data_IF_452271124804
#
_entry.id   IF_452271124804
#
_cell.length_a   1.000
_cell.length_b   1.000
_cell.length_c   1.000
_cell.angle_alpha   90.00
_cell.angle_beta   90.00
_cell.angle_gamma   90.00
#
_symmetry.space_group_name_H-M   'P 1'
#
loop_
_entity.id
_entity.type
_entity.pdbx_description
1 polymer ?
#
# COMPACT_ATOMS: atom_id res chain seq x y z
N UNK A 1 3.54 -12.13 28.52
CA UNK A 1 2.53 -11.67 27.96
C UNK A 1 2.54 -11.61 26.57
N UNK A 2 1.66 -12.39 25.75
CA UNK A 2 1.84 -12.33 23.74
C UNK A 2 2.36 -11.10 23.47
N UNK A 3 3.25 -11.16 22.70
CA UNK A 3 4.62 -10.39 21.97
C UNK A 3 5.01 -10.73 20.71
N UNK A 4 5.41 -10.56 19.83
CA UNK A 4 6.07 -10.53 18.60
C UNK A 4 7.55 -10.51 18.53
N UNK A 5 8.29 -11.72 18.20
CA UNK A 5 9.80 -11.13 18.04
C UNK A 5 10.17 -10.39 16.40
N UNK A 6 10.80 -9.47 16.50
CA UNK A 6 10.89 -8.58 15.52
C UNK A 6 12.42 -9.96 14.58
N UNK A 7 12.44 -9.52 13.05
CA UNK A 7 13.62 -9.97 12.65
C UNK A 7 14.24 -11.82 13.14
N UNK A 8 13.32 -12.39 13.43
CA UNK A 8 12.92 -13.51 13.93
C UNK A 8 14.17 -14.55 12.60
N UNK A 9 15.09 -14.59 12.61
CA UNK A 9 16.16 -15.43 11.97
C UNK A 9 16.30 -14.92 10.77
N UNK A 10 16.55 -13.57 11.10
CA UNK A 10 17.30 -13.00 9.82
C UNK A 10 18.95 -12.98 10.06
N UNK A 11 19.81 -13.79 9.90
CA UNK A 11 21.38 -13.96 9.78
C UNK A 11 21.77 -12.85 8.81
N UNK A 12 20.98 -12.55 7.57
CA UNK A 12 21.93 -11.84 6.62
C UNK A 12 21.33 -10.44 5.78
N UNK A 13 20.73 -9.61 7.47
CA UNK A 13 19.94 -8.07 7.22
C UNK A 13 20.48 -7.45 5.74
N UNK A 14 21.79 -7.45 6.16
CA UNK A 14 22.96 -6.23 5.38
C UNK A 14 22.45 -6.20 3.86
N UNK A 15 22.38 -8.02 3.29
CA UNK A 15 22.05 -7.87 1.66
C UNK A 15 20.43 -6.96 1.37
N UNK A 16 19.61 -7.09 2.48
CA UNK A 16 18.19 -6.81 2.29
C UNK A 16 18.79 -5.62 2.37
N UNK A 17 18.98 -4.70 2.77
CA UNK A 17 19.76 -3.12 2.39
C UNK A 17 19.89 -2.83 1.50
N UNK A 18 21.27 -3.77 0.95
CA UNK A 18 21.65 -3.27 -0.45
C UNK A 18 21.24 -3.60 -1.30
N UNK A 19 20.31 -4.29 -1.38
CA UNK A 19 19.48 -4.90 -2.45
C UNK A 19 17.95 -3.50 -2.53
N UNK A 20 17.53 -3.70 -1.19
CA UNK A 20 16.62 -2.64 -1.05
C UNK A 20 17.44 -0.73 -2.14
N UNK A 21 18.58 -0.76 -1.66
CA UNK A 21 19.26 0.53 -2.30
C UNK A 21 19.54 0.35 -3.53
N UNK A 22 19.63 -0.61 -3.96
CA UNK A 22 19.65 -1.41 -5.91
C UNK A 22 18.42 -0.89 -6.00
N UNK A 23 17.41 -1.04 -5.77
CA UNK A 23 15.98 -1.44 -5.93
C UNK A 23 15.22 0.39 -6.33
N UNK A 24 15.77 0.87 -4.69
CA UNK A 24 15.33 2.30 -5.06
C UNK A 24 15.48 3.07 -5.87
N UNK A 25 17.04 3.01 -6.59
CA UNK A 25 18.37 3.16 -7.16
C UNK A 25 17.69 3.17 -8.75
N UNK A 26 17.01 2.17 -9.05
CA UNK A 26 16.80 1.76 -10.24
C UNK A 26 14.99 2.19 -10.32
N UNK A 27 14.20 2.35 -9.28
CA UNK A 27 13.37 2.92 -9.26
C UNK A 27 13.08 4.83 -9.66
N UNK A 28 14.38 5.55 -9.12
CA UNK A 28 14.54 6.56 -9.20
C UNK A 28 14.74 6.97 -10.58
N UNK A 29 15.45 5.70 -10.92
CA UNK A 29 16.12 6.40 -12.76
C UNK A 29 15.00 6.08 -13.60
N UNK A 30 14.27 4.62 -13.53
CA UNK A 30 12.95 4.54 -14.63
C UNK A 30 11.97 5.71 -13.86
N UNK A 31 12.23 6.46 -12.78
CA UNK A 31 10.92 7.94 -12.51
C UNK A 31 11.31 8.87 -13.25
N UNK A 32 13.08 9.31 -13.18
CA UNK A 32 13.55 10.40 -13.73
C UNK A 32 13.38 10.13 -15.36
N UNK A 33 13.39 9.10 -15.77
CA UNK A 33 13.67 8.77 -17.62
C UNK A 33 11.67 9.10 -17.91
N UNK A 34 10.99 8.89 -17.05
CA UNK A 34 10.04 8.82 -17.13
C UNK A 34 9.50 9.99 -17.37
N UNK A 35 9.97 10.99 -16.47
CA UNK A 35 9.47 12.17 -15.91
C UNK A 35 10.30 13.21 -17.05
N UNK A 36 11.21 13.03 -17.40
CA UNK A 36 12.09 13.28 -18.87
C UNK A 36 11.05 13.38 -20.00
N UNK A 37 10.51 12.09 -20.19
CA UNK A 37 9.24 12.20 -21.28
C UNK A 37 7.92 13.15 -21.11
N UNK A 38 7.92 13.06 -19.82
CA UNK A 38 6.46 13.77 -19.64
C UNK A 38 6.95 15.20 -19.41
N UNK A 39 7.99 15.94 -19.10
CA UNK A 39 8.52 17.43 -19.65
C UNK A 39 8.82 17.59 -21.09
N UNK A 40 8.56 16.79 -22.19
CA UNK A 40 8.26 17.09 -23.73
C UNK A 40 6.84 17.06 -24.37
N UNK A 41 6.23 17.21 -23.41
CA UNK A 41 4.94 17.93 -23.72
C UNK A 41 4.21 19.41 -23.84
N UNK A 42 3.94 19.79 -24.80
CA UNK A 42 3.51 21.48 -24.89
C UNK A 42 3.58 22.01 -23.62
N UNK A 43 3.88 23.45 -23.12
CA UNK A 43 3.34 23.92 -21.73
C UNK A 43 2.00 23.81 -21.98
N UNK A 44 1.01 23.36 -21.08
CA UNK A 44 -0.35 23.50 -20.98
C UNK A 44 -0.41 24.25 -20.00
N UNK A 45 -1.43 25.41 -20.05
CA UNK A 45 -1.65 26.86 -18.98
C UNK A 45 -2.83 25.50 -18.37
N UNK A 46 -2.22 24.60 -17.71
CA UNK A 46 -3.24 23.78 -16.76
C UNK A 46 -3.00 23.70 -15.51
N UNK A 47 -1.90 24.79 -15.13
CA UNK A 47 -1.74 25.15 -13.63
C UNK A 47 -2.01 26.61 -13.05
N UNK A 48 -3.39 26.99 -13.43
CA UNK A 48 -3.90 28.02 -12.98
C UNK A 48 -5.87 27.30 -12.27
N UNK A 49 -5.82 26.42 -12.75
CA UNK A 49 -6.59 25.46 -11.56
C UNK A 49 -5.99 23.86 -11.25
N UNK A 50 -5.00 24.00 -10.47
CA UNK A 50 -4.87 23.04 -9.29
C UNK A 50 -5.55 22.57 -8.46
N UNK A 51 -6.34 23.84 -7.84
CA UNK A 51 -6.80 23.77 -6.60
C UNK A 51 -8.41 23.08 -7.28
N UNK A 52 -8.89 23.60 -7.77
CA UNK A 52 -10.45 23.18 -7.94
C UNK A 52 -10.48 21.84 -8.79
N UNK A 53 -8.91 21.20 -9.42
CA UNK A 53 -8.46 19.63 -9.34
C UNK A 53 -8.03 18.77 -8.46
N UNK A 54 -7.26 19.19 -7.74
CA UNK A 54 -7.34 18.95 -6.40
C UNK A 54 -8.75 18.64 -5.51
N UNK A 55 -9.68 19.03 -5.64
CA UNK A 55 -11.25 19.00 -4.89
C UNK A 55 -11.68 18.09 -5.60
N UNK A 56 -11.85 18.37 -6.73
CA UNK A 56 -12.19 17.23 -7.81
C UNK A 56 -11.82 15.62 -7.47
N UNK A 57 -10.48 15.81 -7.59
CA UNK A 57 -9.72 14.59 -7.10
C UNK A 57 -9.29 14.01 -6.29
N UNK A 58 -9.71 14.27 -5.02
CA UNK A 58 -10.29 13.89 -3.76
C UNK A 58 -11.48 13.48 -3.77
N UNK A 59 -12.58 14.09 -4.71
CA UNK A 59 -13.97 13.89 -4.27
C UNK A 59 -14.30 12.38 -5.36
N UNK A 60 -13.26 12.86 -6.12
CA UNK A 60 -13.15 10.65 -7.54
C UNK A 60 -12.82 10.27 -6.14
N UNK A 61 -11.31 10.45 -5.76
CA UNK A 61 -10.68 9.29 -4.92
C UNK A 61 -11.73 8.78 -3.80
N UNK A 62 -12.52 9.31 -3.27
CA UNK A 62 -12.99 9.08 -2.16
C UNK A 62 -14.31 8.76 -2.46
N UNK A 63 -14.79 8.79 -4.14
CA UNK A 63 -16.23 8.22 -4.61
C UNK A 63 -15.61 6.97 -4.77
N UNK A 64 -14.65 6.86 -5.56
CA UNK A 64 -14.64 5.92 -6.98
C UNK A 64 -13.34 4.66 -6.48
N UNK A 65 -12.85 5.08 -5.22
CA UNK A 65 -11.90 4.55 -4.46
C UNK A 65 -12.20 3.97 -3.12
N UNK A 66 -13.24 4.41 -2.52
CA UNK A 66 -13.56 3.94 -1.05
C UNK A 66 -15.11 3.14 -1.73
N UNK A 67 -16.34 4.22 -2.38
CA UNK A 67 -17.40 3.48 -2.59
C UNK A 67 -17.66 2.43 -4.18
N UNK A 68 -16.17 2.27 -5.05
CA UNK A 68 -15.97 1.51 -6.08
C UNK A 68 -17.28 1.47 -6.81
N UNK A 69 -17.67 3.03 -6.97
CA UNK A 69 -19.42 2.57 -7.63
C UNK A 69 -19.34 2.27 -9.02
N UNK A 70 -18.27 2.35 -10.08
CA UNK A 70 -17.88 1.78 -11.65
C UNK A 70 -17.96 0.33 -11.30
N UNK A 71 -17.29 -0.49 -10.51
CA UNK A 71 -16.90 -1.47 -10.68
C UNK A 71 -17.88 -2.66 -10.26
N UNK A 72 -19.17 -1.74 -10.02
CA UNK A 72 -20.04 -2.52 -9.77
C UNK A 72 -21.08 -2.95 -10.89
N UNK A 73 -20.38 -2.24 -12.16
CA UNK A 73 -20.79 -2.97 -13.62
C UNK A 73 -20.69 -4.47 -13.65
N UNK A 74 -19.07 -4.57 -13.26
CA UNK A 74 -18.76 -6.18 -13.46
C UNK A 74 -18.78 -6.84 -11.75
N UNK A 75 -19.68 -7.24 -11.45
CA UNK A 75 -19.67 -7.21 -9.70
C UNK A 75 -18.39 -8.45 -9.53
N UNK A 76 -17.90 -9.48 -10.23
CA UNK A 76 -16.53 -10.26 -10.38
C UNK A 76 -15.50 -9.82 -10.10
N UNK A 77 -15.28 -8.79 -10.67
CA UNK A 77 -14.32 -7.64 -11.03
C UNK A 77 -13.75 -6.90 -9.64
N UNK A 78 -14.84 -6.43 -9.51
CA UNK A 78 -15.20 -5.21 -8.45
C UNK A 78 -14.78 -6.04 -7.31
N UNK A 79 -15.19 -7.38 -7.05
CA UNK A 79 -14.58 -7.44 -5.46
C UNK A 79 -13.46 -8.22 -5.35
N UNK A 80 -12.38 -8.66 -6.64
CA UNK A 80 -11.40 -9.13 -6.82
C UNK A 80 -10.47 -7.78 -6.39
N UNK A 81 -11.05 -6.78 -6.78
CA UNK A 81 -10.19 -5.31 -6.79
C UNK A 81 -10.25 -4.81 -5.46
N UNK A 82 -11.96 -5.21 -4.53
CA UNK A 82 -12.15 -4.80 -3.42
C UNK A 82 -11.44 -5.48 -2.68
N UNK A 83 -11.57 -6.72 -2.78
CA UNK A 83 -11.01 -7.54 -1.57
C UNK A 83 -9.17 -7.54 -2.02
N UNK A 84 -8.45 -7.22 -2.76
CA UNK A 84 -7.17 -6.38 -2.86
C UNK A 84 -7.07 -5.80 -2.06
N UNK A 85 -7.44 -4.65 -3.15
CA UNK A 85 -6.85 -3.42 -1.99
C UNK A 85 -7.25 -2.84 -1.22
N UNK A 86 -8.44 -3.55 -0.01
CA UNK A 86 -8.73 -3.79 1.28
C UNK A 86 -7.56 -4.81 2.23
N UNK A 87 -7.34 -5.79 1.55
CA UNK A 87 -6.46 -6.69 2.07
C UNK A 87 -4.90 -6.23 2.23
N UNK A 88 -4.65 -5.55 1.04
CA UNK A 88 -3.19 -4.83 0.64
C UNK A 88 -2.96 -3.85 1.83
N UNK A 89 -4.16 -2.84 2.06
CA UNK A 89 -4.45 -1.95 2.90
C UNK A 89 -4.25 -2.15 4.54
N UNK A 90 -4.67 -3.15 4.52
CA UNK A 90 -4.40 -3.53 5.83
C UNK A 90 -3.21 -4.04 6.22
N UNK A 91 -2.86 -4.92 5.23
CA UNK A 91 -0.87 -5.57 5.39
C UNK A 91 -0.64 -4.25 5.81
N UNK A 92 -0.48 -3.22 5.02
CA UNK A 92 0.42 -2.05 4.97
C UNK A 92 0.36 -1.35 5.61
N UNK A 93 -0.84 -0.99 6.80
CA UNK A 93 -0.85 -0.23 7.75
C UNK A 93 -0.73 -1.17 9.19
N UNK A 94 -0.70 -2.71 8.86
CA UNK A 94 -0.11 -3.44 9.75
C UNK A 94 1.27 -3.17 9.99
N UNK A 95 2.13 -3.66 8.55
CA UNK A 95 3.54 -3.38 8.50
C UNK A 95 3.99 -1.98 8.69
N UNK A 96 2.89 -0.79 8.97
CA UNK A 96 3.85 0.75 9.83
C UNK A 96 3.88 0.52 11.28
N UNK A 97 2.53 0.09 11.59
CA UNK A 97 2.87 -0.60 12.54
C UNK A 97 3.38 -0.93 13.40
N UNK A 98 4.25 -2.54 12.93
CA UNK A 98 5.06 -3.09 13.30
C UNK A 98 6.69 -2.39 13.11
N UNK A 99 6.59 -1.63 12.17
CA UNK A 99 7.73 -0.83 11.95
C UNK A 99 7.88 0.52 13.33
N UNK A 100 7.15 1.10 13.11
CA UNK A 100 6.78 1.97 14.40
C UNK A 100 6.98 1.27 15.79
N UNK A 101 6.47 0.29 15.82
CA UNK A 101 6.58 -0.81 17.32
C UNK A 101 8.24 -0.65 17.41
N UNK A 102 8.90 -1.35 15.99
CA UNK A 102 10.21 -1.46 16.38
C UNK A 102 11.16 -0.38 16.98
N UNK A 103 10.87 0.58 15.84
CA UNK A 103 11.93 1.77 16.02
C UNK A 103 11.70 2.68 17.09
N UNK A 104 10.40 2.78 17.99
CA UNK A 104 10.16 3.69 18.92
C UNK A 104 10.37 2.62 20.43
N UNK A 105 10.96 1.29 20.25
CA UNK A 105 10.77 0.81 21.18
C UNK A 105 9.41 -0.26 22.05
N UNK A 106 8.13 0.63 21.63
CA UNK A 106 7.11 0.62 21.87
C UNK A 106 6.32 -0.64 21.53
N UNK A 107 6.56 -2.26 22.03
CA UNK A 107 5.92 -3.08 21.62
C UNK A 107 3.89 -3.45 21.80
N UNK A 108 3.65 -3.86 20.67
CA UNK A 108 2.15 -4.15 21.33
C UNK A 108 2.21 -5.04 22.32
N UNK A 109 1.45 -5.32 23.29
CA UNK A 109 1.42 -6.84 24.21
C UNK A 109 -0.23 -7.01 24.87
N UNK A 110 -0.20 -8.19 25.02
CA UNK A 110 -1.52 -9.15 25.42
C UNK A 110 -2.98 -9.12 24.81
N UNK A 111 -3.66 -8.82 25.08
CA UNK A 111 -5.27 -8.39 24.40
C UNK A 111 -4.67 -7.68 22.74
N UNK A 112 -4.05 -6.85 22.86
CA UNK A 112 -3.91 -5.47 21.76
C UNK A 112 -3.08 -6.06 20.57
N UNK A 113 -2.13 -7.38 20.83
CA UNK A 113 -1.63 -7.50 20.09
C UNK A 113 -2.57 -8.68 19.22
N UNK A 114 -3.01 -9.59 20.13
CA UNK A 114 -4.05 -10.76 19.46
C UNK A 114 -4.69 -10.26 18.27
N UNK A 115 -5.55 -8.85 19.01
CA UNK A 115 -6.25 -8.27 17.54
C UNK A 115 -5.75 -7.66 16.67
N UNK A 116 -4.83 -7.09 16.66
CA UNK A 116 -4.00 -6.65 15.73
C UNK A 116 -3.12 -7.98 14.93
N UNK A 117 -2.86 -9.23 15.11
CA UNK A 117 -2.71 -10.60 14.96
C UNK A 117 -3.67 -10.74 13.73
N UNK A 118 -4.63 -10.94 14.44
CA UNK A 118 -6.20 -11.31 13.64
C UNK A 118 -6.40 -10.64 12.58
N UNK A 119 -6.37 -9.64 12.57
CA UNK A 119 -6.52 -8.11 11.44
C UNK A 119 -5.86 -8.13 10.13
N UNK A 120 -4.67 -8.74 10.74
CA UNK A 120 -3.46 -8.81 9.98
C UNK A 120 -3.80 -10.00 9.34
N UNK A 121 -4.29 -11.25 9.60
CA UNK A 121 -4.14 -12.33 9.00
C UNK A 121 -5.40 -12.61 8.39
N UNK A 122 -6.83 -11.93 8.53
CA UNK A 122 -7.78 -11.67 7.73
C UNK A 122 -7.33 -10.69 6.94
N UNK A 123 -6.76 -9.60 6.44
CA UNK A 123 -5.70 -9.00 5.07
C UNK A 123 -4.96 -9.74 4.75
N UNK A 124 -4.23 -10.85 4.93
CA UNK A 124 -3.67 -11.51 4.18
C UNK A 124 -5.19 -13.02 3.42
N UNK A 125 -5.69 -13.57 4.29
CA UNK A 125 -6.91 -13.80 3.38
C UNK A 125 -7.68 -13.15 2.47
N UNK A 126 -7.85 -11.81 2.73
CA UNK A 126 -8.22 -10.77 1.68
C UNK A 126 -7.85 -10.64 0.75
N UNK A 127 -6.30 -10.82 0.42
CA UNK A 127 -5.45 -10.39 -0.71
C UNK A 127 -5.54 -12.41 -1.15
N UNK A 128 -5.12 -13.17 -0.51
CA UNK A 128 -4.89 -14.59 -0.89
C UNK A 128 -6.43 -14.78 -1.84
N UNK A 129 -7.45 -15.13 -1.12
CA UNK A 129 -9.12 -14.99 -1.94
C UNK A 129 -9.26 -13.40 -3.20
N UNK A 130 -8.62 -12.65 -3.21
CA UNK A 130 -8.35 -11.52 -4.45
C UNK A 130 -7.35 -12.44 -5.51
N UNK A 131 -6.34 -13.12 -5.34
CA UNK A 131 -5.18 -12.99 -6.18
C UNK A 131 -5.83 -14.71 -6.51
N UNK A 132 -6.79 -15.22 -5.93
CA UNK A 132 -7.34 -16.71 -6.86
C UNK A 132 -8.50 -16.21 -7.38
N UNK A 133 -9.09 -15.44 -7.44
CA UNK A 133 -10.48 -14.56 -8.28
C UNK A 133 -9.73 -14.14 -9.59
N UNK A 134 -8.10 -13.20 -9.21
CA UNK A 134 -7.94 -12.62 -10.29
C UNK A 134 -6.95 -14.17 -11.28
N UNK A 135 -7.07 -15.30 -11.07
CA UNK A 135 -6.44 -16.09 -11.76
C UNK A 135 -7.37 -16.75 -13.03
#
# INVERSE_FOLDING_TARGET
MASREVFWNISYGYWVYLLALASIGIWLYGFYQRYRVWRLGRPDERSKEIGKRIGIFLRHIIVDVFAHRKFLRQPFSGIMHLTLFWGFLILLLASAVDAISYYSGYHLKGSLYLWFSLISDLGGLLILAGILMAA
#
